data_IF_343375183019
#
_entry.id   IF_343375183019
#
_cell.length_a   1.000
_cell.length_b   1.000
_cell.length_c   1.000
_cell.angle_alpha   90.00
_cell.angle_beta   90.00
_cell.angle_gamma   90.00
#
_symmetry.space_group_name_H-M   'P 1'
#
loop_
_entity.id
_entity.type
_entity.pdbx_description
1 polymer ?
#
# COMPACT_ATOMS: atom_id res chain seq x y z
N UNK A 1 25.32 -4.36 7.65
CA UNK A 1 24.42 -5.07 7.00
C UNK A 1 23.35 -4.28 6.46
N UNK A 2 22.93 -4.81 4.98
CA UNK A 2 21.93 -3.86 4.71
C UNK A 2 21.06 -5.09 4.58
N UNK A 3 19.65 -5.21 5.18
CA UNK A 3 18.56 -5.99 5.86
C UNK A 3 17.99 -6.74 4.33
N UNK A 4 18.14 -6.05 3.61
CA UNK A 4 17.50 -5.98 2.14
C UNK A 4 18.23 -5.84 1.05
N UNK A 5 18.53 -6.78 0.18
CA UNK A 5 19.06 -6.61 -1.22
C UNK A 5 18.32 -7.28 -2.22
N UNK A 6 19.21 -7.06 -3.21
CA UNK A 6 18.63 -7.59 -4.50
C UNK A 6 19.22 -7.85 -5.69
N UNK A 7 20.05 -9.43 -5.88
CA UNK A 7 21.41 -9.45 -6.44
C UNK A 7 21.08 -9.19 -7.54
N UNK A 8 22.08 -8.24 -8.52
CA UNK A 8 21.94 -7.71 -10.06
C UNK A 8 21.52 -6.23 -10.24
N UNK A 9 20.59 -5.93 -8.95
CA UNK A 9 19.92 -4.63 -9.08
C UNK A 9 19.98 -3.99 -7.71
N UNK A 10 20.34 -2.04 -8.14
CA UNK A 10 20.33 -1.23 -7.25
C UNK A 10 18.51 -1.49 -6.69
N UNK A 11 18.77 -1.41 -5.19
CA UNK A 11 17.16 -1.02 -4.45
C UNK A 11 17.39 0.33 -4.50
N UNK A 12 16.35 1.08 -4.73
CA UNK A 12 16.36 3.07 -4.65
C UNK A 12 15.29 3.15 -3.79
N UNK A 13 14.03 2.58 -3.25
CA UNK A 13 13.19 2.73 -2.48
C UNK A 13 12.67 1.30 -1.60
N UNK A 14 12.39 1.11 -0.73
CA UNK A 14 11.55 -0.02 -0.32
C UNK A 14 10.35 0.56 1.00
N UNK A 15 8.87 0.51 0.99
CA UNK A 15 8.37 1.08 1.64
C UNK A 15 7.14 0.23 2.00
N UNK A 16 6.43 -0.03 3.53
CA UNK A 16 5.46 -1.19 3.41
C UNK A 16 4.70 -0.81 2.58
N UNK A 17 3.11 -1.76 2.48
CA UNK A 17 1.85 -1.02 1.79
C UNK A 17 1.00 -1.06 3.09
N UNK A 18 0.24 0.13 3.65
CA UNK A 18 -0.38 0.44 4.66
C UNK A 18 0.01 -0.30 5.76
N UNK A 19 -0.59 -0.96 6.83
CA UNK A 19 -0.57 -2.06 8.09
C UNK A 19 0.15 -3.41 7.16
N UNK A 20 -0.52 -4.24 6.13
CA UNK A 20 0.13 -4.99 5.74
C UNK A 20 1.61 -5.66 6.35
N UNK A 21 1.82 -7.17 5.75
CA UNK A 21 3.25 -7.72 5.58
C UNK A 21 4.11 -7.29 4.10
N UNK A 22 3.33 -6.54 3.14
CA UNK A 22 3.53 -6.13 2.04
C UNK A 22 4.96 -5.53 1.86
N UNK A 23 5.65 -5.01 0.87
CA UNK A 23 5.85 -4.27 0.77
C UNK A 23 5.89 -3.82 -0.75
N UNK A 24 6.22 -2.08 -0.92
CA UNK A 24 6.29 -1.96 -2.12
C UNK A 24 8.17 -1.29 -2.36
N UNK A 25 8.94 -2.36 -3.23
CA UNK A 25 10.57 -2.41 -3.28
C UNK A 25 10.28 -1.55 -5.06
N UNK A 26 11.40 -0.28 -5.21
CA UNK A 26 11.35 0.20 -6.33
C UNK A 26 13.29 0.27 -6.71
N UNK A 27 13.27 -0.46 -7.80
CA UNK A 27 14.62 -1.00 -7.96
C UNK A 27 15.11 -0.52 -9.37
N UNK A 28 16.48 -0.12 -9.54
CA UNK A 28 17.10 0.93 -10.33
C UNK A 28 16.83 0.12 -12.22
N UNK A 29 16.12 0.48 -12.99
CA UNK A 29 15.68 0.07 -14.27
C UNK A 29 14.76 -0.16 -14.52
N UNK A 30 14.00 -1.25 -15.80
CA UNK A 30 13.04 -1.55 -15.73
C UNK A 30 12.66 -2.99 -15.71
N UNK A 31 13.23 -3.70 -15.21
CA UNK A 31 13.23 -5.47 -14.37
C UNK A 31 12.91 -5.25 -13.20
N UNK A 32 11.72 -6.02 -12.79
CA UNK A 32 11.97 -6.70 -11.48
C UNK A 32 12.58 -7.89 -11.46
N UNK A 33 13.49 -7.83 -10.89
CA UNK A 33 14.51 -9.23 -10.16
C UNK A 33 13.24 -10.04 -9.48
N UNK A 34 13.52 -11.58 -9.96
CA UNK A 34 12.60 -12.78 -9.54
C UNK A 34 12.50 -12.40 -7.89
N UNK A 35 13.81 -12.35 -7.51
CA UNK A 35 13.48 -12.39 -5.57
C UNK A 35 14.30 -11.59 -5.03
N UNK A 36 14.20 -10.97 -3.87
CA UNK A 36 15.06 -9.81 -2.71
C UNK A 36 15.15 -11.07 -2.13
N UNK A 37 16.69 -10.53 -0.96
CA UNK A 37 17.00 -11.52 0.13
C UNK A 37 16.83 -10.23 1.13
N UNK A 38 15.95 -10.82 2.32
CA UNK A 38 15.25 -9.70 3.42
C UNK A 38 15.67 -10.53 4.81
N UNK A 39 16.68 -9.92 5.50
CA UNK A 39 17.11 -11.19 6.70
C UNK A 39 18.01 -12.36 5.99
N UNK A 40 18.77 -12.76 5.10
CA UNK A 40 18.82 -14.13 4.79
C UNK A 40 18.13 -14.72 4.56
N UNK A 41 16.51 -14.35 4.07
CA UNK A 41 15.48 -15.05 3.42
C UNK A 41 15.06 -14.72 1.56
N UNK A 42 14.83 -15.60 0.75
CA UNK A 42 14.34 -15.36 -0.23
C UNK A 42 12.58 -15.17 -0.65
N UNK A 43 12.35 -13.58 -0.73
CA UNK A 43 11.11 -13.57 -0.92
C UNK A 43 10.92 -13.11 -2.63
N UNK A 44 9.93 -13.72 -3.21
CA UNK A 44 9.90 -13.84 -4.10
C UNK A 44 8.89 -12.46 -4.67
N UNK A 45 9.76 -11.20 -5.77
CA UNK A 45 8.56 -10.33 -6.03
C UNK A 45 7.93 -10.28 -7.31
N UNK A 46 6.84 -9.61 -7.40
CA UNK A 46 5.73 -9.43 -8.35
C UNK A 46 5.58 -7.87 -8.70
N UNK A 47 5.67 -7.85 -10.42
CA UNK A 47 5.74 -6.06 -10.31
C UNK A 47 4.07 -5.70 -10.00
N UNK A 48 4.74 -4.71 -8.79
CA UNK A 48 3.22 -3.84 -8.53
C UNK A 48 2.09 -3.18 -9.62
N UNK A 49 1.00 -4.05 -9.36
CA UNK A 49 -0.04 -3.42 -10.02
C UNK A 49 -1.08 -2.78 -9.35
N UNK A 50 -1.12 -1.10 -9.39
CA UNK A 50 -2.16 -0.83 -8.27
C UNK A 50 -3.17 -0.64 -8.95
N UNK A 51 -4.10 -1.25 -7.60
CA UNK A 51 -5.22 -1.42 -7.82
C UNK A 51 -5.81 -0.06 -7.62
N UNK A 52 -7.38 0.21 -8.08
CA UNK A 52 -8.07 1.24 -7.58
C UNK A 52 -8.28 1.17 -6.45
N UNK A 53 -8.12 2.02 -5.14
CA UNK A 53 -8.07 1.69 -3.65
C UNK A 53 -9.67 2.09 -3.27
N UNK A 54 -10.41 1.59 -2.60
CA UNK A 54 -11.47 1.75 -2.06
C UNK A 54 -11.55 1.85 -0.66
N UNK A 55 -12.04 3.56 -0.40
CA UNK A 55 -12.39 4.27 0.61
C UNK A 55 -13.42 3.59 1.50
N UNK A 56 -12.97 3.02 2.45
CA UNK A 56 -14.13 2.51 3.61
C UNK A 56 -14.94 3.27 4.57
N UNK A 57 -14.02 4.88 4.71
CA UNK A 57 -14.72 6.08 5.63
C UNK A 57 -15.85 6.42 4.39
N UNK A 58 -15.31 6.87 3.30
CA UNK A 58 -15.95 7.77 2.16
C UNK A 58 -16.94 7.27 0.73
N UNK A 59 -16.30 5.96 1.28
CA UNK A 59 -17.03 5.08 -0.13
C UNK A 59 -16.92 5.60 -1.53
N UNK A 60 -15.46 6.91 -1.58
CA UNK A 60 -14.95 7.25 -3.14
C UNK A 60 -13.29 5.90 -3.28
N UNK A 61 -13.54 5.87 -4.74
CA UNK A 61 -12.38 5.29 -5.57
C UNK A 61 -11.03 6.51 -5.35
N UNK A 62 -9.89 6.02 -5.32
CA UNK A 62 -8.57 6.29 -5.53
C UNK A 62 -7.71 6.65 -4.14
N UNK A 63 -8.18 6.56 -3.25
CA UNK A 63 -7.41 6.52 -1.75
C UNK A 63 -7.61 5.62 -0.79
N UNK A 64 -6.86 5.56 0.10
CA UNK A 64 -6.99 4.33 1.00
C UNK A 64 -7.57 4.99 2.37
N UNK A 65 -8.42 4.21 3.35
CA UNK A 65 -9.31 4.70 4.79
C UNK A 65 -8.03 5.62 5.21
N UNK A 66 -6.73 4.98 5.52
CA UNK A 66 -5.54 5.89 6.20
C UNK A 66 -5.36 6.82 5.87
N UNK A 67 -5.46 7.41 4.87
CA UNK A 67 -5.47 8.75 3.60
C UNK A 67 -6.17 9.64 3.23
N UNK A 68 -7.52 9.14 3.87
CA UNK A 68 -8.96 9.69 3.41
C UNK A 68 -9.17 11.41 3.75
N UNK A 69 -8.91 12.07 3.00
CA UNK A 69 -9.05 13.62 3.18
C UNK A 69 -10.20 14.28 3.97
N UNK A 70 -11.54 12.51 3.93
CA UNK A 70 -12.57 13.06 4.60
C UNK A 70 -12.64 12.15 5.90
N UNK A 71 -11.44 12.11 6.59
CA UNK A 71 -11.42 10.82 7.81
C UNK A 71 -12.54 11.39 9.06
N UNK A 72 -12.90 12.25 9.04
CA UNK A 72 -14.03 12.73 10.17
C UNK A 72 -15.81 12.84 9.90
N UNK A 73 -15.49 12.67 8.03
CA UNK A 73 -16.78 12.40 7.77
C UNK A 73 -17.20 11.06 7.20
N UNK A 74 -17.61 10.27 8.19
CA UNK A 74 -18.06 9.25 7.39
C UNK A 74 -19.79 9.40 6.52
N UNK A 75 -19.18 8.52 5.26
CA UNK A 75 -21.06 8.30 4.58
C UNK A 75 -21.28 6.90 4.70
N UNK A 76 -22.58 7.09 4.62
CA UNK A 76 -23.65 5.70 4.83
C UNK A 76 -23.19 5.08 3.57
N UNK A 77 -22.37 3.53 3.71
CA UNK A 77 -22.24 2.60 2.40
C UNK A 77 -23.32 2.59 1.14
N UNK A 78 -24.62 2.70 2.09
CA UNK A 78 -25.92 2.43 0.92
C UNK A 78 -26.24 3.45 0.20
N UNK A 79 -26.28 4.96 1.16
CA UNK A 79 -27.23 5.98 0.40
C UNK A 79 -26.14 7.14 0.10
N UNK A 80 -25.01 6.52 0.28
CA UNK A 80 -24.00 8.18 0.27
C UNK A 80 -23.84 9.21 1.30
N UNK A 81 -25.11 9.62 1.65
CA UNK A 81 -25.22 10.63 3.01
C UNK A 81 -24.07 10.57 3.90
N UNK A 82 -23.58 11.92 4.62
CA UNK A 82 -22.97 11.92 5.87
C UNK A 82 -23.87 11.22 6.95
N UNK A 83 -23.38 10.62 8.03
CA UNK A 83 -23.54 10.12 8.73
C UNK A 83 -22.82 11.67 9.91
N UNK A 84 -24.54 12.05 10.63
CA UNK A 84 -24.06 12.63 11.86
C UNK A 84 -23.22 11.78 12.56
N UNK A 85 -22.31 12.44 13.58
CA UNK A 85 -21.66 12.00 14.98
C UNK A 85 -22.39 10.85 15.52
N UNK A 86 -22.67 9.67 16.04
CA UNK A 86 -23.16 8.91 16.86
C UNK A 86 -23.26 10.05 18.42
N UNK A 87 -24.56 9.97 18.64
CA UNK A 87 -25.01 10.43 19.94
C UNK A 87 -24.17 9.22 21.11
N UNK A 88 -23.12 9.80 21.82
CA UNK A 88 -22.14 9.44 22.75
C UNK A 88 -23.10 8.62 23.97
#
# INVERSE_FOLDING_TARGET
MANLCAPGTDIINARMIGRSETAIITFRGTYTPPCVLFYMTNYRCKPHKPKAQFCNTCYCIGHHEEVCPQAGSQKCNKCGKLLDEPDK
#
